data_IF_206785728294
#
_entry.id   IF_206785728294
#
_cell.length_a   1.000
_cell.length_b   1.000
_cell.length_c   1.000
_cell.angle_alpha   90.00
_cell.angle_beta   90.00
_cell.angle_gamma   90.00
#
_symmetry.space_group_name_H-M   'P 1'
#
loop_
_entity.id
_entity.type
_entity.pdbx_description
1 polymer ?
#
# COMPACT_ATOMS: atom_id res chain seq x y z
N UNK A 1 -72.04 -52.17 31.43
CA UNK A 1 -72.70 -52.04 30.06
C UNK A 1 -71.29 -51.12 29.38
N UNK A 2 -70.53 -52.31 28.87
CA UNK A 2 -69.74 -52.90 28.27
C UNK A 2 -69.53 -51.97 26.74
N UNK A 3 -67.84 -52.38 26.28
CA UNK A 3 -67.03 -52.24 24.92
C UNK A 3 -67.18 -50.50 24.35
N UNK A 4 -66.59 -50.10 23.90
CA UNK A 4 -65.21 -50.40 22.94
C UNK A 4 -63.82 -49.89 22.58
N UNK A 5 -62.98 -50.72 22.66
CA UNK A 5 -61.86 -49.74 22.51
C UNK A 5 -61.38 -49.13 21.22
N UNK A 6 -60.46 -47.97 21.13
CA UNK A 6 -59.42 -47.91 19.97
C UNK A 6 -58.71 -46.96 20.59
N UNK A 7 -57.49 -46.88 19.83
CA UNK A 7 -56.14 -46.31 20.00
C UNK A 7 -55.43 -45.25 20.89
N UNK A 8 -54.76 -45.26 21.44
CA UNK A 8 -53.61 -44.15 21.59
C UNK A 8 -52.14 -44.46 20.46
N UNK A 9 -52.18 -43.34 20.14
CA UNK A 9 -50.66 -43.35 19.71
C UNK A 9 -50.39 -41.67 19.43
N UNK A 10 -49.42 -41.67 20.40
CA UNK A 10 -48.50 -40.67 20.61
C UNK A 10 -47.43 -40.36 20.06
N UNK A 11 -47.17 -39.15 19.54
CA UNK A 11 -46.19 -39.02 18.63
C UNK A 11 -44.41 -39.12 19.08
N UNK A 12 -43.61 -39.85 18.62
CA UNK A 12 -42.64 -39.96 18.93
C UNK A 12 -41.17 -38.52 18.86
N UNK A 13 -40.88 -38.43 20.01
CA UNK A 13 -39.65 -37.43 20.16
C UNK A 13 -38.80 -37.77 19.22
N UNK A 14 -38.28 -36.87 18.05
CA UNK A 14 -37.20 -36.90 17.00
C UNK A 14 -35.87 -36.44 18.02
N UNK A 15 -34.99 -37.32 18.89
CA UNK A 15 -34.19 -37.08 19.12
C UNK A 15 -32.75 -36.76 17.77
N UNK A 16 -32.28 -35.66 17.49
CA UNK A 16 -31.36 -35.60 16.18
C UNK A 16 -30.44 -36.47 16.53
N UNK A 17 -29.54 -37.11 15.80
CA UNK A 17 -28.42 -38.01 15.07
C UNK A 17 -27.14 -37.31 15.90
N UNK A 18 -26.54 -37.54 16.14
CA UNK A 18 -25.36 -36.80 16.04
C UNK A 18 -24.94 -37.71 15.19
N UNK A 19 -23.84 -36.88 14.39
CA UNK A 19 -22.70 -37.36 12.93
C UNK A 19 -21.70 -36.22 13.34
N UNK A 20 -20.62 -36.84 13.94
CA UNK A 20 -19.39 -36.44 13.51
C UNK A 20 -18.81 -37.59 12.77
N UNK A 21 -18.31 -36.73 11.71
CA UNK A 21 -17.16 -37.35 10.66
C UNK A 21 -17.33 -36.66 9.34
N UNK A 22 -16.61 -35.47 8.89
CA UNK A 22 -15.28 -35.44 8.91
C UNK A 22 -14.40 -34.53 7.40
N UNK A 23 -13.81 -33.65 8.31
CA UNK A 23 -12.57 -32.99 7.69
C UNK A 23 -12.95 -32.11 6.07
N UNK A 24 -13.45 -31.55 5.94
CA UNK A 24 -14.12 -31.12 4.71
C UNK A 24 -13.70 -29.50 4.91
N UNK A 25 -12.73 -28.79 5.71
CA UNK A 25 -12.41 -27.34 5.78
C UNK A 25 -10.93 -27.53 5.75
N UNK A 26 -10.08 -27.93 4.79
CA UNK A 26 -8.65 -27.80 4.66
C UNK A 26 -8.17 -27.39 3.02
N UNK A 27 -9.24 -27.01 2.08
CA UNK A 27 -8.61 -26.55 0.95
C UNK A 27 -9.48 -25.50 0.77
N UNK A 28 -9.05 -24.61 1.46
CA UNK A 28 -9.67 -23.11 0.98
C UNK A 28 -8.36 -22.76 0.11
N UNK A 29 -8.71 -23.32 -0.79
CA UNK A 29 -7.22 -22.81 -2.52
C UNK A 29 -7.67 -21.10 -2.29
N UNK A 30 -6.34 -21.20 -1.69
CA UNK A 30 -6.12 -19.28 -1.44
C UNK A 30 -5.57 -19.25 -3.19
N UNK A 31 -6.76 -18.38 -3.82
CA UNK A 31 -6.53 -18.15 -4.77
C UNK A 31 -5.53 -17.12 -4.85
N UNK A 32 -4.38 -17.42 -5.44
CA UNK A 32 -3.50 -16.43 -5.54
C UNK A 32 -3.40 -15.57 -6.78
N UNK A 33 -3.07 -14.06 -5.71
CA UNK A 33 -3.60 -12.99 -7.03
C UNK A 33 -3.04 -13.38 -8.11
N UNK A 34 -4.03 -12.78 -9.48
CA UNK A 34 -3.27 -12.79 -10.23
C UNK A 34 -1.91 -11.98 -10.29
N UNK A 35 -1.06 -12.26 -11.57
CA UNK A 35 0.52 -11.72 -11.77
C UNK A 35 -0.21 -9.99 -12.08
N UNK A 36 -1.19 -9.78 -12.63
CA UNK A 36 -1.21 -8.44 -13.00
C UNK A 36 -1.96 -7.13 -11.90
N UNK A 37 -2.53 -7.54 -10.65
CA UNK A 37 -2.47 -6.45 -9.90
C UNK A 37 -1.48 -6.55 -8.90
N UNK A 38 -0.72 -4.85 -8.84
CA UNK A 38 -0.16 -4.73 -7.51
C UNK A 38 -1.48 -3.68 -7.60
N UNK A 39 -2.88 -4.24 -6.75
CA UNK A 39 -3.64 -2.70 -6.68
C UNK A 39 -3.59 -2.78 -5.26
N UNK A 40 -3.37 -3.33 -4.23
CA UNK A 40 -3.47 -3.28 -2.72
C UNK A 40 -2.35 -3.24 -1.64
N UNK A 41 -2.58 -2.71 -0.76
CA UNK A 41 -1.60 -2.73 0.20
C UNK A 41 -1.29 -3.80 0.60
N UNK A 42 -2.26 -5.16 0.56
CA UNK A 42 -2.35 -6.65 0.78
C UNK A 42 -1.15 -7.05 -0.06
N UNK A 43 -1.08 -6.55 -1.40
CA UNK A 43 -0.14 -7.34 -1.95
C UNK A 43 1.52 -7.12 -2.03
N UNK A 44 2.25 -6.28 -0.91
CA UNK A 44 3.48 -5.74 -0.85
C UNK A 44 3.51 -6.14 0.18
N UNK A 45 2.69 -7.04 1.02
CA UNK A 45 3.24 -8.03 2.50
C UNK A 45 4.54 -8.78 2.38
N UNK A 46 4.56 -9.16 0.87
CA UNK A 46 5.52 -10.06 0.66
C UNK A 46 7.11 -9.34 0.44
N UNK A 47 6.90 -8.05 0.18
CA UNK A 47 8.48 -7.42 -0.32
C UNK A 47 9.08 -6.52 0.87
N UNK A 48 8.66 -6.85 2.13
CA UNK A 48 8.77 -6.34 3.37
C UNK A 48 10.66 -6.62 3.38
N UNK A 49 11.06 -5.83 3.66
CA UNK A 49 12.74 -5.92 4.38
C UNK A 49 12.26 -6.98 5.62
N UNK A 50 13.42 -8.13 5.33
CA UNK A 50 13.52 -8.85 6.15
C UNK A 50 14.40 -8.47 7.57
N UNK A 51 15.20 -7.52 6.87
CA UNK A 51 16.17 -7.28 8.46
C UNK A 51 15.05 -5.67 8.92
N UNK A 52 15.26 -6.18 10.30
CA UNK A 52 14.70 -5.01 11.45
C UNK A 52 15.62 -3.45 11.17
N UNK A 53 16.74 -3.91 10.67
CA UNK A 53 17.75 -3.07 10.54
C UNK A 53 17.30 -1.80 9.42
N UNK A 54 17.17 -2.59 8.62
CA UNK A 54 16.17 -2.00 7.17
C UNK A 54 15.34 -1.31 7.11
N UNK A 55 14.34 -1.65 7.89
CA UNK A 55 12.90 -1.48 7.87
C UNK A 55 13.18 0.12 9.02
N UNK A 56 13.93 -0.23 10.07
CA UNK A 56 14.16 1.03 10.76
C UNK A 56 14.71 2.49 9.88
N UNK A 57 15.94 1.63 9.04
CA UNK A 57 16.20 2.65 8.01
C UNK A 57 15.28 3.71 7.28
N UNK A 58 14.41 2.52 6.87
CA UNK A 58 13.34 3.28 5.93
C UNK A 58 12.55 3.76 6.57
N UNK A 59 12.00 3.50 7.33
CA UNK A 59 10.99 4.28 8.27
C UNK A 59 11.71 5.65 8.80
N UNK A 60 12.99 5.75 9.26
CA UNK A 60 13.67 6.84 9.28
C UNK A 60 13.68 7.95 7.78
N UNK A 61 14.45 7.52 7.23
CA UNK A 61 14.19 7.93 5.79
C UNK A 61 12.90 8.47 5.48
N UNK A 62 11.75 8.00 5.70
CA UNK A 62 10.24 8.63 4.99
C UNK A 62 9.97 9.64 6.26
N UNK A 63 10.46 9.71 7.49
CA UNK A 63 10.41 10.93 8.02
C UNK A 63 11.13 11.92 8.02
N UNK A 64 12.68 11.65 7.17
CA UNK A 64 13.03 12.64 6.69
C UNK A 64 12.49 13.16 5.77
N UNK A 65 12.12 12.29 4.86
CA UNK A 65 11.61 13.19 3.54
C UNK A 65 10.23 13.60 3.92
N UNK A 66 9.26 13.05 4.51
CA UNK A 66 8.34 13.94 5.06
C UNK A 66 8.14 15.35 5.74
N UNK A 67 9.60 15.16 6.65
CA UNK A 67 9.85 16.21 7.12
C UNK A 67 10.60 17.72 5.73
N UNK A 68 11.45 17.36 5.22
CA UNK A 68 12.08 18.27 3.95
C UNK A 68 11.23 18.53 2.81
N UNK A 69 9.63 17.47 2.98
CA UNK A 69 8.93 17.95 1.95
C UNK A 69 7.34 18.88 2.72
N UNK A 70 7.66 18.81 3.84
CA UNK A 70 6.81 19.45 4.59
C UNK A 70 6.85 21.27 4.77
N UNK A 71 8.31 21.23 4.88
CA UNK A 71 9.27 22.58 5.23
C UNK A 71 9.41 22.95 4.08
N UNK A 72 9.02 22.49 2.38
CA UNK A 72 9.62 22.99 1.63
C UNK A 72 8.99 23.91 0.79
N UNK A 73 9.97 25.10 0.53
CA UNK A 73 8.67 26.08 -0.39
C UNK A 73 8.62 25.34 -2.15
N UNK A 74 9.29 24.24 -2.21
CA UNK A 74 8.66 23.49 -3.65
C UNK A 74 7.66 22.17 -3.28
N UNK A 75 7.37 22.51 -2.18
CA UNK A 75 6.12 21.43 -1.90
C UNK A 75 4.99 20.89 -3.01
N UNK A 76 4.57 21.55 -3.83
CA UNK A 76 3.80 21.47 -4.74
C UNK A 76 4.51 21.06 -6.17
N UNK A 77 5.37 21.59 -6.26
CA UNK A 77 6.19 20.85 -7.58
C UNK A 77 6.59 19.36 -6.90
N UNK A 78 7.03 19.06 -5.98
CA UNK A 78 7.65 18.00 -5.65
C UNK A 78 6.02 16.74 -5.72
N UNK A 79 4.85 16.91 -4.88
CA UNK A 79 4.32 16.62 -4.85
C UNK A 79 3.45 15.87 -6.32
N UNK A 80 3.55 17.08 -7.94
CA UNK A 80 3.76 16.90 -9.03
C UNK A 80 4.25 16.35 -9.83
N UNK A 81 5.85 16.11 -9.24
CA UNK A 81 6.50 15.59 -9.75
C UNK A 81 6.57 13.61 -9.62
N UNK A 82 6.10 13.87 -8.27
CA UNK A 82 5.83 12.18 -7.61
C UNK A 82 4.46 11.21 -8.29
N UNK A 83 2.97 12.05 -8.53
CA UNK A 83 1.79 11.53 -8.34
C UNK A 83 0.82 12.47 -9.36
N UNK A 84 1.68 13.94 -9.78
CA UNK A 84 0.69 14.10 -10.83
C UNK A 84 0.16 15.35 -10.61
N UNK A 85 -0.62 16.28 -10.80
CA UNK A 85 -1.39 17.24 -10.77
C UNK A 85 -3.09 16.53 -10.40
N UNK A 86 -3.62 17.30 -9.87
CA UNK A 86 -5.80 17.16 -9.35
C UNK A 86 -5.95 16.58 -10.68
N UNK A 87 -5.81 17.26 -11.44
CA UNK A 87 -6.19 17.19 -13.05
C UNK A 87 -6.16 15.64 -13.83
N UNK A 88 -4.74 15.74 -13.55
CA UNK A 88 -4.00 14.78 -14.55
C UNK A 88 -4.77 13.07 -13.71
N UNK A 89 -4.85 13.19 -12.26
CA UNK A 89 -5.24 12.17 -11.41
C UNK A 89 -7.04 11.70 -11.69
N UNK A 90 -7.50 12.88 -12.03
CA UNK A 90 -9.66 13.18 -11.93
C UNK A 90 -9.48 12.85 -13.31
N UNK A 91 -8.64 13.20 -14.30
CA UNK A 91 -9.79 12.94 -16.08
C UNK A 91 -9.57 11.83 -17.11
N UNK A 92 -8.22 10.88 -16.31
CA UNK A 92 -8.14 9.66 -16.71
C UNK A 92 -8.70 8.12 -16.58
N UNK A 93 -9.38 8.27 -15.04
CA UNK A 93 -9.99 7.15 -14.79
C UNK A 93 -8.98 6.17 -14.43
N UNK A 94 -7.79 7.05 -14.45
CA UNK A 94 -6.61 5.90 -14.21
C UNK A 94 -5.72 7.23 -13.87
N UNK A 95 -4.33 6.82 -13.48
CA UNK A 95 -3.07 7.33 -13.05
C UNK A 95 -2.44 7.46 -14.73
N UNK A 96 -1.59 8.98 -14.66
CA UNK A 96 -0.70 8.98 -15.61
C UNK A 96 0.72 7.73 -15.58
N UNK A 97 0.65 7.29 -16.74
CA UNK A 97 1.56 6.48 -16.56
C UNK A 97 2.27 6.59 -16.38
N UNK A 98 3.64 7.53 -16.44
CA UNK A 98 4.61 8.57 -15.80
C UNK A 98 4.71 8.80 -14.50
N UNK A 99 3.54 8.43 -13.84
CA UNK A 99 3.23 8.66 -12.56
C UNK A 99 3.23 7.98 -11.38
N UNK A 100 3.46 7.89 -10.07
CA UNK A 100 3.12 6.59 -8.79
C UNK A 100 1.60 7.15 -8.75
N UNK A 101 0.97 6.04 -8.67
CA UNK A 101 -0.52 5.96 -8.49
C UNK A 101 -0.50 5.89 -7.06
N UNK A 102 -2.01 6.82 -6.40
CA UNK A 102 -1.89 7.15 -4.66
C UNK A 102 -2.37 6.36 -4.39
N UNK A 103 -3.00 5.13 -4.42
CA UNK A 103 -3.49 4.17 -4.06
C UNK A 103 -2.25 3.33 -4.27
N UNK A 104 -1.06 3.16 -4.35
CA UNK A 104 -0.33 2.47 -4.27
C UNK A 104 0.80 2.48 -3.23
N UNK A 105 1.33 1.74 -2.27
CA UNK A 105 1.97 1.75 -1.24
C UNK A 105 3.11 2.13 -1.13
N UNK A 106 3.49 3.48 -1.32
CA UNK A 106 4.95 4.11 -1.34
C UNK A 106 5.52 3.95 -0.12
N UNK A 107 4.92 4.41 0.85
CA UNK A 107 5.43 4.35 2.43
C UNK A 107 5.50 3.06 3.39
N UNK A 108 6.11 2.39 3.23
CA UNK A 108 6.39 1.71 4.65
C UNK A 108 5.42 1.20 5.92
N UNK A 109 6.03 2.94 6.28
CA UNK A 109 4.97 3.21 7.85
C UNK A 109 3.21 3.26 6.73
N UNK A 110 2.09 2.86 7.67
CA UNK A 110 0.69 3.34 7.01
C UNK A 110 0.29 4.83 7.80
N UNK A 111 1.13 5.36 8.59
CA UNK A 111 0.91 6.32 9.16
C UNK A 111 1.30 7.75 7.99
N UNK A 112 3.28 7.15 8.12
CA UNK A 112 3.40 8.41 7.03
C UNK A 112 2.86 8.49 5.34
N UNK A 113 2.23 6.86 4.85
CA UNK A 113 1.55 7.00 3.64
C UNK A 113 0.19 8.31 4.00
N UNK A 114 -0.32 8.14 5.17
CA UNK A 114 -1.47 8.70 5.68
C UNK A 114 -1.39 10.20 5.86
N UNK A 115 -0.18 10.82 6.63
CA UNK A 115 0.35 12.41 6.42
C UNK A 115 0.64 12.70 4.74
N UNK A 116 1.16 11.81 4.25
CA UNK A 116 1.83 11.98 2.66
C UNK A 116 0.38 12.74 1.75
N UNK A 117 -0.95 11.38 2.08
CA UNK A 117 -1.86 11.54 1.02
C UNK A 117 -2.61 12.65 1.36
N UNK A 118 -2.56 13.29 2.64
CA UNK A 118 -3.37 14.35 3.36
C UNK A 118 -2.47 15.45 2.96
N UNK A 119 -1.01 15.45 2.42
CA UNK A 119 -0.18 16.37 2.28
C UNK A 119 -0.87 16.52 0.75
N UNK A 120 -0.80 15.52 -0.57
CA UNK A 120 -1.69 15.89 -1.86
C UNK A 120 -2.73 16.54 -1.79
N UNK A 121 -3.62 15.75 -0.62
CA UNK A 121 -5.27 16.71 -0.91
C UNK A 121 -5.04 18.47 -0.31
N UNK A 122 -3.85 18.52 0.37
CA UNK A 122 -3.94 20.20 0.38
C UNK A 122 -3.35 20.55 -0.14
N UNK A 123 -2.11 20.25 -1.28
CA UNK A 123 -1.69 20.84 -2.13
C UNK A 123 -3.12 20.38 -3.32
N UNK A 124 -3.84 19.83 -3.59
CA UNK A 124 -5.17 19.80 -4.61
C UNK A 124 -5.82 20.95 -4.13
N UNK A 125 -6.31 21.45 -3.15
CA UNK A 125 -6.86 22.40 -2.65
C UNK A 125 -6.30 24.21 -2.85
N UNK A 126 -4.91 23.37 -3.32
CA UNK A 126 -3.92 24.81 -2.93
C UNK A 126 -4.00 25.67 -1.98
N UNK A 127 -4.15 25.00 -0.66
CA UNK A 127 -3.97 25.25 0.54
C UNK A 127 -2.58 25.03 1.50
N UNK A 128 -2.06 25.90 2.30
CA UNK A 128 -0.81 25.43 2.77
C UNK A 128 -0.43 24.63 3.29
N UNK A 129 0.57 23.46 3.18
CA UNK A 129 0.94 22.49 4.06
C UNK A 129 1.84 22.70 4.81
N UNK A 130 1.04 22.52 6.12
CA UNK A 130 1.82 23.37 7.15
C UNK A 130 1.35 21.82 8.71
N UNK A 131 1.91 21.40 9.31
CA UNK A 131 1.92 20.58 10.27
C UNK A 131 0.71 20.80 11.24
N UNK A 132 0.38 22.15 11.54
CA UNK A 132 -1.03 22.47 12.46
C UNK A 132 -1.66 22.36 11.49
N UNK A 133 -2.22 22.31 10.10
CA UNK A 133 -3.01 21.73 9.22
C UNK A 133 -3.33 20.59 9.25
N UNK A 134 -1.49 20.03 8.94
CA UNK A 134 -2.30 18.48 9.14
C UNK A 134 -2.65 17.65 9.88
N UNK A 135 -2.20 18.13 11.26
CA UNK A 135 -2.75 17.55 12.68
C UNK A 135 -4.27 17.86 12.90
N UNK A 136 -5.17 19.23 11.63
CA UNK A 136 -6.28 19.34 12.08
C UNK A 136 -7.16 18.13 11.08
N UNK A 137 -6.25 18.41 9.99
CA UNK A 137 -6.86 17.35 8.92
C UNK A 137 -6.99 15.39 8.94
N UNK A 138 -5.76 15.19 9.91
CA UNK A 138 -5.69 13.72 10.15
C UNK A 138 -6.59 13.44 11.26
N UNK A 139 -6.93 14.66 12.04
CA UNK A 139 -7.60 14.27 13.36
C UNK A 139 -6.73 14.14 14.69
N UNK A 140 -7.04 14.59 15.59
CA UNK A 140 -6.51 14.58 17.39
C UNK A 140 -6.55 13.12 17.96
N UNK A 141 -7.55 12.12 17.37
CA UNK A 141 -7.56 11.12 18.21
C UNK A 141 -6.54 10.09 18.23
N UNK A 142 -5.46 10.14 16.96
CA UNK A 142 -4.72 9.11 16.65
C UNK A 142 -3.55 9.42 17.35
N UNK A 143 -2.89 8.95 18.20
CA UNK A 143 -1.61 9.31 19.17
C UNK A 143 -0.45 9.19 18.21
N UNK A 144 -0.66 8.19 17.43
CA UNK A 144 0.96 7.95 16.77
C UNK A 144 1.27 8.72 15.55
N UNK A 145 -0.04 9.13 14.90
CA UNK A 145 0.22 10.22 13.83
C UNK A 145 0.41 11.74 14.39
N UNK A 146 -0.78 11.94 15.65
CA UNK A 146 -0.05 13.31 16.01
C UNK A 146 1.31 13.10 16.93
N UNK A 147 2.14 12.35 17.27
CA UNK A 147 3.36 11.58 17.51
C UNK A 147 4.66 12.55 16.09
N UNK A 148 3.90 11.64 15.42
CA UNK A 148 4.99 11.98 14.09
C UNK A 148 4.53 12.73 13.34
N UNK A 149 3.63 13.81 13.44
CA UNK A 149 3.72 15.28 13.27
C UNK A 149 4.62 16.39 14.09
N UNK A 150 4.42 16.26 15.70
CA UNK A 150 4.98 16.93 16.64
C UNK A 150 6.85 16.32 15.93
N UNK A 151 7.08 15.02 15.80
CA UNK A 151 8.46 14.96 15.63
C UNK A 151 8.48 15.92 13.78
N UNK A 152 7.86 16.25 12.58
CA UNK A 152 8.03 16.51 12.05
C UNK A 152 7.63 18.06 12.01
N UNK A 153 7.39 18.75 13.34
CA UNK A 153 7.10 20.10 13.11
C UNK A 153 8.28 20.89 14.02
N UNK A 154 8.75 19.65 15.14
CA UNK A 154 10.26 19.67 15.43
C UNK A 154 11.08 19.09 15.31
N UNK A 155 12.13 19.10 14.16
CA UNK A 155 12.68 17.91 14.05
C UNK A 155 13.94 18.35 14.92
N UNK A 156 14.03 17.15 15.77
CA UNK A 156 15.38 17.01 16.92
C UNK A 156 16.27 16.20 16.14
N UNK A 157 17.91 16.51 16.15
CA UNK A 157 18.86 15.90 15.80
C UNK A 157 19.67 16.12 14.46
N UNK A 158 20.57 15.31 13.67
CA UNK A 158 21.06 15.50 12.37
C UNK A 158 20.34 15.49 11.34
N UNK A 159 18.99 15.27 11.36
CA UNK A 159 18.17 15.19 9.68
C UNK A 159 17.85 16.21 9.06
N UNK A 160 17.73 15.75 8.08
CA UNK A 160 17.48 17.32 7.12
C UNK A 160 16.97 18.39 7.53
N UNK A 161 17.56 19.40 7.35
CA UNK A 161 17.36 21.11 7.88
C UNK A 161 15.85 21.60 7.39
N UNK A 162 15.01 21.76 7.74
CA UNK A 162 13.99 22.81 7.39
C UNK A 162 14.36 23.47 6.76
N UNK A 163 14.22 23.34 5.11
CA UNK A 163 14.13 24.00 3.96
C UNK A 163 14.28 23.43 2.60
N UNK A 164 13.89 22.01 2.82
CA UNK A 164 13.52 21.29 1.62
C UNK A 164 14.64 21.23 0.94
N UNK A 165 15.69 21.23 0.55
CA UNK A 165 17.21 21.32 -0.47
C UNK A 165 17.00 19.71 -0.56
N UNK A 166 16.72 19.05 0.15
CA UNK A 166 17.09 17.72 0.15
C UNK A 166 15.51 16.32 -0.57
N UNK A 167 14.45 17.57 -0.74
CA UNK A 167 13.42 16.97 -1.04
C UNK A 167 13.90 16.09 -2.72
N UNK A 168 14.58 16.49 -3.38
CA UNK A 168 14.86 15.46 -4.32
C UNK A 168 15.34 14.13 -4.39
N UNK A 169 16.62 14.11 -3.38
CA UNK A 169 17.44 12.87 -3.02
C UNK A 169 16.35 12.19 -1.92
N UNK A 170 15.97 12.93 -0.67
CA UNK A 170 14.84 11.68 -0.41
C UNK A 170 13.77 11.35 -1.19
N UNK A 171 12.83 12.22 -1.74
CA UNK A 171 12.07 11.42 -2.74
C UNK A 171 12.81 10.32 -3.78
N UNK A 172 13.82 10.27 -4.17
CA UNK A 172 14.28 9.25 -5.37
C UNK A 172 14.98 7.98 -4.39
N UNK A 173 14.94 8.22 -2.95
CA UNK A 173 14.98 7.25 -1.81
C UNK A 173 13.82 6.81 -1.62
N UNK A 174 12.68 7.28 -1.49
CA UNK A 174 11.48 6.79 -0.82
C UNK A 174 11.02 5.77 -2.29
N UNK A 175 11.18 6.39 -3.56
CA UNK A 175 10.72 5.95 -4.84
C UNK A 175 11.98 4.44 -4.96
N UNK A 176 12.95 4.23 -4.88
CA UNK A 176 13.64 3.46 -5.41
C UNK A 176 13.85 2.10 -4.01
N UNK A 177 13.40 2.84 -2.89
CA UNK A 177 12.95 1.70 -1.78
C UNK A 177 11.28 1.13 -2.48
N UNK A 178 10.39 1.44 -2.13
CA UNK A 178 8.95 1.24 -3.24
C UNK A 178 8.98 0.45 -4.47
N UNK A 179 10.16 0.37 -5.20
CA UNK A 179 10.33 -0.25 -6.54
C UNK A 179 11.07 -1.66 -6.12
N UNK A 180 11.73 -1.22 -5.21
CA UNK A 180 12.90 -2.50 -4.65
C UNK A 180 11.73 -3.73 -4.03
N UNK A 181 10.46 -3.18 -3.18
CA UNK A 181 9.77 -4.26 -2.59
C UNK A 181 9.12 -4.30 -3.49
N UNK A 182 8.29 -3.71 -4.04
CA UNK A 182 7.76 -3.95 -5.36
C UNK A 182 8.13 -5.67 -6.22
N UNK A 183 9.49 -4.98 -6.49
CA UNK A 183 10.55 -6.64 -7.28
C UNK A 183 10.70 -7.62 -6.33
N UNK A 184 10.79 -7.15 -4.89
CA UNK A 184 10.87 -8.23 -4.24
C UNK A 184 9.48 -9.41 -3.78
N UNK A 185 8.63 -8.39 -3.75
CA UNK A 185 6.62 -8.92 -3.74
C UNK A 185 6.76 -9.98 -5.05
N UNK A 186 7.39 -9.43 -6.39
CA UNK A 186 6.92 -10.12 -8.00
C UNK A 186 7.77 -11.11 -8.15
N UNK A 187 9.25 -11.25 -7.51
CA UNK A 187 9.84 -12.98 -7.77
C UNK A 187 9.57 -13.48 -6.90
N UNK A 188 9.04 -13.12 -5.70
CA UNK A 188 8.34 -14.04 -4.59
C UNK A 188 6.65 -15.06 -5.14
N UNK A 189 6.33 -14.02 -5.51
CA UNK A 189 4.89 -14.36 -6.49
C UNK A 189 5.86 -15.42 -7.54
N UNK A 190 6.48 -15.08 -8.47
CA UNK A 190 6.92 -15.93 -9.58
C UNK A 190 7.38 -17.36 -8.94
N UNK A 191 7.95 -17.29 -7.88
CA UNK A 191 8.04 -18.51 -7.12
C UNK A 191 7.08 -19.43 -6.93
N UNK A 192 6.31 -18.58 -6.61
CA UNK A 192 4.95 -19.27 -6.17
C UNK A 192 4.30 -20.15 -7.40
N UNK A 193 3.86 -18.96 -8.55
CA UNK A 193 3.22 -19.52 -9.80
C UNK A 193 4.00 -20.39 -10.40
N UNK A 194 5.09 -20.65 -10.46
CA UNK A 194 6.58 -22.09 -11.19
C UNK A 194 5.98 -22.96 -10.34
N UNK A 195 5.37 -23.35 -8.98
CA UNK A 195 4.99 -24.38 -8.26
C UNK A 195 3.44 -25.11 -9.13
N UNK A 196 3.03 -24.11 -9.11
CA UNK A 196 1.43 -24.48 -9.56
C UNK A 196 0.80 -24.16 -10.65
N UNK A 197 2.16 -24.09 -12.35
CA UNK A 197 1.17 -23.02 -12.92
C UNK A 197 1.64 -24.73 -13.91
N UNK A 198 0.70 -25.14 -14.79
CA UNK A 198 0.87 -25.49 -16.24
C UNK A 198 2.17 -25.36 -17.49
N UNK A 199 2.73 -26.05 -17.82
CA UNK A 199 4.03 -25.72 -18.84
C UNK A 199 3.51 -24.37 -19.84
N UNK A 200 2.38 -24.85 -20.36
CA UNK A 200 1.72 -23.48 -21.32
C UNK A 200 1.69 -22.61 -21.41
N UNK A 201 1.57 -21.92 -19.91
CA UNK A 201 0.67 -21.02 -19.49
C UNK A 201 2.01 -20.35 -19.21
N UNK A 202 3.17 -20.47 -18.66
CA UNK A 202 4.82 -20.06 -18.58
C UNK A 202 4.87 -18.37 -19.37
N UNK A 203 4.70 -19.32 -20.74
CA UNK A 203 5.32 -18.51 -21.36
C UNK A 203 4.47 -17.55 -21.42
N UNK A 204 3.06 -17.08 -21.09
CA UNK A 204 1.88 -15.94 -21.24
C UNK A 204 2.58 -15.34 -19.84
N UNK A 205 2.98 -15.60 -18.47
CA UNK A 205 3.48 -15.47 -17.47
C UNK A 205 4.21 -14.46 -17.48
N UNK A 206 5.24 -14.42 -18.34
CA UNK A 206 6.95 -14.19 -18.92
C UNK A 206 6.54 -13.07 -19.60
N UNK A 207 5.54 -13.20 -20.25
CA UNK A 207 6.05 -11.71 -21.16
C UNK A 207 4.66 -10.99 -20.34
N UNK A 208 3.84 -11.11 -19.23
CA UNK A 208 3.24 -10.38 -18.70
C UNK A 208 4.24 -9.49 -17.93
N UNK A 209 4.74 -10.49 -16.99
CA UNK A 209 5.95 -10.01 -16.47
C UNK A 209 6.71 -8.98 -16.71
N UNK A 210 7.31 -9.36 -17.83
CA UNK A 210 8.37 -8.41 -18.58
C UNK A 210 7.68 -7.17 -19.00
N UNK A 211 6.65 -6.91 -19.91
CA UNK A 211 5.83 -5.76 -19.75
C UNK A 211 5.55 -4.81 -17.92
N UNK A 212 5.17 -5.97 -17.21
CA UNK A 212 4.81 -4.77 -15.71
C UNK A 212 6.75 -4.53 -15.49
N UNK A 213 7.16 -5.05 -15.61
CA UNK A 213 8.69 -3.92 -15.21
C UNK A 213 9.09 -3.38 -16.52
N UNK A 214 9.17 -3.51 -17.41
CA UNK A 214 9.14 -2.33 -18.55
C UNK A 214 8.21 -1.04 -18.06
N UNK A 215 7.33 -1.35 -17.72
CA UNK A 215 6.36 -0.12 -17.28
C UNK A 215 6.67 0.53 -15.89
N UNK A 216 6.94 -0.25 -15.36
CA UNK A 216 7.36 0.11 -13.80
C UNK A 216 9.08 0.90 -13.82
N UNK A 217 9.81 0.44 -14.76
CA UNK A 217 11.04 0.98 -15.29
C UNK A 217 10.87 2.55 -15.23
N UNK A 218 9.95 2.32 -16.96
CA UNK A 218 9.82 3.84 -17.90
C UNK A 218 9.24 4.87 -16.55
N UNK A 219 8.13 4.09 -15.77
CA UNK A 219 7.33 5.02 -14.91
C UNK A 219 8.71 5.88 -13.55
N UNK A 220 9.47 5.19 -12.97
CA UNK A 220 10.36 5.07 -12.05
C UNK A 220 11.82 6.25 -13.09
N UNK A 221 12.04 5.78 -14.26
CA UNK A 221 12.55 7.25 -14.50
C UNK A 221 12.09 8.58 -14.90
N UNK A 222 10.88 8.71 -15.54
CA UNK A 222 10.40 9.56 -15.40
C UNK A 222 9.97 10.69 -14.05
N UNK A 223 9.55 9.97 -13.20
CA UNK A 223 9.47 10.50 -12.09
C UNK A 223 10.91 10.97 -11.36
N UNK A 224 11.75 9.90 -11.28
CA UNK A 224 13.56 10.77 -10.69
C UNK A 224 13.84 11.95 -11.55
N UNK A 225 13.62 11.92 -13.40
CA UNK A 225 13.66 12.97 -14.19
C UNK A 225 13.33 14.03 -13.82
N UNK A 226 11.59 13.97 -13.24
CA UNK A 226 11.05 14.99 -13.04
C UNK A 226 11.51 15.75 -11.47
N UNK A 227 11.80 15.06 -10.62
CA UNK A 227 12.56 15.05 -9.08
C UNK A 227 13.76 15.78 -9.46
N UNK A 228 14.41 15.66 -10.46
CA UNK A 228 15.79 15.87 -10.60
C UNK A 228 16.05 17.19 -10.89
N UNK A 229 14.45 17.93 -11.77
CA UNK A 229 14.61 19.24 -12.05
C UNK A 229 14.13 20.04 -11.21
N UNK A 230 13.58 19.97 -9.62
CA UNK A 230 13.62 20.61 -9.15
C UNK A 230 14.45 21.58 -8.26
#
# INVERSE_FOLDING_TARGET
MTGTDHDAHQPADTVPATTNEEDDDMTATLEHPALETVHDATDTLVGLPTDLDDIDAQIHAELDFLTSLIWSPATAAAIHALVGDHQHRDSTGGYPADRIPMNHPLFLSPIHGRIFRTVVELVDEGAPVTPQILMTRIGTTDRAARQTLITIAAPTGHGPLPGGSDVPYLSRGIVDAYYRRGYTALLARMQIALEDADTDDLAGHWTTLTNHQQAAERRRFAVTDALAKL
#
